data_IF_930764936255
#
_entry.id   IF_930764936255
#
_cell.length_a   1.000
_cell.length_b   1.000
_cell.length_c   1.000
_cell.angle_alpha   90.00
_cell.angle_beta   90.00
_cell.angle_gamma   90.00
#
_symmetry.space_group_name_H-M   'P 1'
#
loop_
_entity.id
_entity.type
_entity.pdbx_description
1 polymer ?
#
# COMPACT_ATOMS: atom_id res chain seq x y z
N UNK A 1 -2.51 1.64 18.14
CA UNK A 1 -2.71 1.53 16.30
C UNK A 1 -2.89 -0.15 15.81
N UNK A 2 -3.39 -0.43 14.83
CA UNK A 2 -3.94 -1.61 14.38
C UNK A 2 -2.48 -2.21 13.50
N UNK A 3 -2.57 -3.35 12.77
CA UNK A 3 -1.47 -4.27 12.61
C UNK A 3 -1.35 -3.62 11.01
N UNK A 4 -0.31 -3.59 10.49
CA UNK A 4 0.63 -2.89 9.69
C UNK A 4 -0.43 -2.70 8.06
N UNK A 5 -0.81 -3.96 7.75
CA UNK A 5 -2.07 -3.50 6.57
C UNK A 5 -3.11 -2.73 6.88
N UNK A 6 -3.66 -2.80 8.26
CA UNK A 6 -4.46 -2.08 8.55
C UNK A 6 -4.37 -0.46 8.25
N UNK A 7 -3.10 -0.04 8.74
CA UNK A 7 -2.87 1.33 8.28
C UNK A 7 -2.82 1.67 6.64
N UNK A 8 -2.12 0.71 6.50
CA UNK A 8 -2.39 0.88 4.56
C UNK A 8 -3.45 0.75 3.98
N UNK A 9 -4.32 -0.17 4.63
CA UNK A 9 -5.67 -0.11 4.29
C UNK A 9 -6.91 0.67 4.36
N UNK A 10 -6.31 1.88 5.32
CA UNK A 10 -7.02 2.82 6.07
C UNK A 10 -6.74 3.96 5.12
N UNK A 11 -7.40 5.18 4.63
CA UNK A 11 -7.42 5.63 3.69
C UNK A 11 -6.87 7.35 4.76
N UNK A 12 -7.93 7.50 5.62
CA UNK A 12 -7.59 8.49 6.49
C UNK A 12 -6.27 8.24 7.25
N UNK A 13 -5.91 6.79 7.83
CA UNK A 13 -4.44 6.40 8.24
C UNK A 13 -3.56 6.69 7.55
N UNK A 14 -3.39 6.42 6.10
CA UNK A 14 -2.20 6.81 5.43
C UNK A 14 -1.63 8.07 5.20
N UNK A 15 -2.97 8.81 4.76
CA UNK A 15 -3.11 10.24 4.52
C UNK A 15 -2.18 11.19 6.05
N UNK A 16 -2.66 10.49 7.17
CA UNK A 16 -2.13 11.15 8.48
C UNK A 16 -0.93 10.97 8.40
N UNK A 17 -0.36 9.86 8.41
CA UNK A 17 0.98 9.46 8.61
C UNK A 17 1.92 10.25 7.53
N UNK A 18 1.41 10.19 6.05
CA UNK A 18 2.41 10.30 5.23
C UNK A 18 2.42 12.23 5.02
N UNK A 19 1.68 13.00 5.92
CA UNK A 19 1.38 14.73 6.13
C UNK A 19 2.21 14.84 7.67
N UNK A 20 2.66 13.95 8.44
CA UNK A 20 3.55 13.67 9.23
C UNK A 20 4.66 14.32 9.28
N UNK A 21 6.01 14.17 8.45
CA UNK A 21 6.89 14.95 8.15
C UNK A 21 6.98 15.96 7.22
N UNK A 22 5.94 16.32 6.35
CA UNK A 22 5.76 17.14 5.72
C UNK A 22 5.01 18.92 6.88
N UNK A 23 4.60 18.60 8.17
CA UNK A 23 4.15 19.36 9.24
C UNK A 23 5.39 19.53 9.65
N UNK A 24 6.03 18.60 10.01
CA UNK A 24 7.52 18.66 10.73
C UNK A 24 8.79 19.25 10.41
N UNK A 25 8.95 19.19 9.01
CA UNK A 25 10.45 19.58 8.53
C UNK A 25 9.52 20.25 6.96
N UNK A 26 11.06 20.72 6.15
CA UNK A 26 10.42 21.68 5.52
C UNK A 26 10.60 20.80 4.14
N UNK A 27 10.31 19.88 3.77
CA UNK A 27 10.64 18.68 2.98
C UNK A 27 10.09 19.41 1.25
N UNK A 28 10.84 18.92 0.56
CA UNK A 28 10.24 19.19 -1.04
C UNK A 28 9.18 18.17 -1.24
N UNK A 29 8.90 17.28 -1.15
CA UNK A 29 8.10 16.56 -1.73
C UNK A 29 7.41 15.20 -0.09
N UNK A 30 5.77 14.97 -0.86
CA UNK A 30 5.69 13.58 0.10
C UNK A 30 5.25 12.94 -0.45
N UNK A 31 5.68 11.46 -0.18
CA UNK A 31 5.36 9.99 -0.69
C UNK A 31 4.65 9.02 0.00
N UNK A 32 3.34 8.68 -0.65
CA UNK A 32 1.99 8.20 0.11
C UNK A 32 2.62 7.08 1.23
N UNK A 33 2.09 6.72 2.25
CA UNK A 33 2.25 5.98 2.94
C UNK A 33 1.16 4.50 2.62
N UNK A 34 2.13 3.63 2.20
CA UNK A 34 1.40 2.08 1.31
C UNK A 34 2.61 1.53 1.74
N UNK A 35 2.58 0.09 0.91
CA UNK A 35 4.14 -0.72 1.39
C UNK A 35 3.73 -1.70 -0.54
N UNK A 36 4.57 -2.29 -1.46
CA UNK A 36 5.35 -2.83 -2.43
C UNK A 36 4.24 -4.12 -2.53
N UNK A 37 4.27 -4.93 -1.43
CA UNK A 37 3.46 -6.06 -1.19
C UNK A 37 1.74 -6.33 -1.44
N UNK A 38 1.12 -4.51 -1.55
CA UNK A 38 -0.14 -4.83 -1.89
C UNK A 38 -0.33 -5.27 -3.31
N UNK A 39 0.91 -5.32 -4.47
CA UNK A 39 0.09 -5.68 -5.41
C UNK A 39 0.39 -7.36 -5.33
N UNK A 40 1.44 -8.31 -4.67
CA UNK A 40 1.13 -9.60 -4.14
C UNK A 40 -0.04 -10.12 -3.80
N UNK A 41 -0.58 -9.16 -2.85
CA UNK A 41 -1.70 -9.46 -2.14
C UNK A 41 -3.20 -9.12 -3.28
N UNK A 42 -3.06 -8.16 -3.66
CA UNK A 42 -4.03 -8.07 -4.90
C UNK A 42 -4.04 -8.90 -6.29
N UNK A 43 -2.64 -9.70 -6.17
CA UNK A 43 -2.07 -10.73 -7.05
C UNK A 43 -2.89 -12.64 -6.09
N UNK A 44 -3.64 -12.24 -5.50
CA UNK A 44 -4.23 -13.17 -4.77
C UNK A 44 -3.19 -14.27 -3.45
N UNK A 45 -1.81 -13.58 -3.40
CA UNK A 45 -0.80 -14.44 -2.79
C UNK A 45 -0.80 -13.78 -1.43
N UNK A 46 -0.76 -14.64 -0.59
CA UNK A 46 -0.97 -14.51 0.70
C UNK A 46 0.62 -13.93 1.81
N UNK A 47 0.53 -12.64 2.49
CA UNK A 47 1.66 -12.21 2.97
C UNK A 47 1.26 -11.78 4.05
N UNK A 48 1.77 -12.20 5.23
CA UNK A 48 2.17 -12.12 6.39
C UNK A 48 2.92 -11.03 7.28
N UNK A 49 2.67 -9.92 8.23
CA UNK A 49 3.31 -9.08 8.84
C UNK A 49 3.86 -10.26 10.19
N UNK A 50 5.10 -10.50 10.13
CA UNK A 50 5.68 -11.37 11.13
C UNK A 50 6.52 -10.29 12.31
N UNK A 51 5.60 -10.03 13.60
CA UNK A 51 6.88 -9.01 14.53
C UNK A 51 8.47 -9.79 14.56
N UNK A 52 8.96 -9.20 14.38
CA UNK A 52 10.79 -8.80 14.58
C UNK A 52 11.44 -9.57 13.31
N UNK A 53 10.48 -10.00 12.24
CA UNK A 53 11.14 -10.78 11.04
C UNK A 53 10.55 -10.24 9.56
N UNK A 54 10.33 -9.10 9.89
CA UNK A 54 8.84 -8.51 8.79
C UNK A 54 7.94 -8.98 7.86
N UNK A 55 7.53 -8.86 6.43
CA UNK A 55 6.78 -9.82 5.75
C UNK A 55 7.06 -10.86 5.37
N UNK A 56 6.23 -11.82 5.53
CA UNK A 56 6.60 -12.99 4.87
C UNK A 56 5.40 -13.74 3.90
N UNK A 57 5.85 -13.90 2.69
CA UNK A 57 4.91 -15.15 2.20
C UNK A 57 5.20 -16.56 2.32
N UNK A 58 3.73 -17.07 3.06
CA UNK A 58 4.20 -18.44 3.48
C UNK A 58 4.38 -19.33 2.54
N UNK A 59 3.95 -18.98 1.25
CA UNK A 59 3.78 -19.79 0.58
C UNK A 59 4.39 -18.80 -1.16
N UNK A 60 6.16 -18.84 -0.99
CA UNK A 60 6.52 -18.15 -1.93
C UNK A 60 6.65 -19.01 -3.39
N UNK A 61 6.63 -18.59 -4.37
CA UNK A 61 6.79 -19.09 -6.22
C UNK A 61 7.87 -19.79 -6.17
N UNK A 62 8.35 -20.85 -6.30
CA UNK A 62 9.23 -21.94 -6.32
C UNK A 62 9.37 -22.48 -7.85
N UNK A 63 8.03 -22.34 -8.84
CA UNK A 63 8.41 -23.04 -9.83
C UNK A 63 7.01 -22.53 -10.79
N UNK A 64 6.98 -22.94 -11.92
CA UNK A 64 5.75 -22.29 -13.08
C UNK A 64 4.68 -23.15 -12.85
N UNK A 65 4.53 -24.20 -11.91
CA UNK A 65 3.17 -24.47 -11.47
C UNK A 65 2.35 -23.70 -10.67
N UNK A 66 3.36 -22.99 -9.51
CA UNK A 66 2.82 -22.03 -8.79
C UNK A 66 2.09 -20.58 -9.38
N UNK A 67 2.06 -20.34 -10.62
CA UNK A 67 1.67 -19.51 -11.31
C UNK A 67 0.37 -19.52 -11.58
N UNK A 68 -0.77 -21.31 -11.28
CA UNK A 68 -2.03 -21.01 -11.48
C UNK A 68 -2.77 -20.92 -10.14
N UNK A 69 -1.54 -20.45 -9.02
CA UNK A 69 -2.78 -19.55 -7.68
C UNK A 69 -2.33 -18.29 -7.61
N UNK A 70 -1.96 -17.60 -8.90
CA UNK A 70 -1.58 -16.18 -9.13
C UNK A 70 -2.98 -15.79 -10.04
N UNK A 71 -3.48 -14.60 -9.75
CA UNK A 71 -4.40 -14.60 -10.16
C UNK A 71 -3.58 -13.15 -11.63
N UNK A 72 -4.14 -12.96 -12.87
CA UNK A 72 -3.70 -12.27 -13.79
C UNK A 72 -4.53 -11.36 -14.81
N UNK A 73 -4.18 -10.79 -15.44
CA UNK A 73 -5.20 -9.70 -16.20
C UNK A 73 -6.47 -9.34 -15.63
N UNK A 74 -7.27 -9.76 -16.71
CA UNK A 74 -8.75 -9.39 -15.81
C UNK A 74 -8.73 -10.38 -14.87
N UNK A 75 -8.94 -10.66 -13.99
CA UNK A 75 -8.94 -11.76 -12.52
C UNK A 75 -8.89 -10.72 -11.31
N UNK A 76 -8.32 -9.20 -11.61
CA UNK A 76 -7.98 -8.86 -10.80
C UNK A 76 -8.57 -7.36 -11.40
N UNK A 77 -9.59 -7.12 -10.19
CA UNK A 77 -10.40 -5.60 -9.97
C UNK A 77 -9.48 -4.57 -9.83
N UNK A 78 -8.72 -3.98 -9.93
CA UNK A 78 -7.84 -2.84 -9.61
C UNK A 78 -8.63 -2.17 -8.11
N UNK A 79 -9.79 -1.48 -8.75
CA UNK A 79 -10.74 -0.63 -7.96
C UNK A 79 -11.15 -1.63 -6.61
N UNK A 80 -11.54 -2.47 -6.26
CA UNK A 80 -11.74 -3.63 -5.67
C UNK A 80 -10.79 -3.70 -4.89
N UNK A 81 -9.43 -4.56 -5.49
CA UNK A 81 -8.42 -4.73 -5.03
C UNK A 81 -7.45 -3.78 -4.13
N UNK A 82 -7.47 -2.90 -4.91
CA UNK A 82 -6.46 -1.63 -4.54
C UNK A 82 -7.18 -0.24 -4.62
N UNK A 83 -8.46 0.15 -4.43
CA UNK A 83 -9.22 1.14 -4.43
C UNK A 83 -8.47 2.20 -3.22
N UNK A 84 -8.60 1.62 -2.06
CA UNK A 84 -8.07 2.05 -0.80
C UNK A 84 -6.80 2.60 -1.39
N UNK A 85 -5.64 2.22 -1.70
CA UNK A 85 -4.41 3.01 -2.21
C UNK A 85 -4.38 4.38 -3.19
N UNK A 86 -5.90 3.88 -4.20
CA UNK A 86 -6.21 5.11 -4.85
C UNK A 86 -6.96 6.30 -3.99
N UNK A 87 -7.54 6.09 -2.90
CA UNK A 87 -8.59 6.96 -2.12
C UNK A 87 -7.33 7.57 -1.27
N UNK A 88 -6.04 6.84 -0.86
CA UNK A 88 -5.28 7.41 0.37
C UNK A 88 -4.45 8.21 -0.58
N UNK A 89 -3.84 7.97 -2.11
CA UNK A 89 -3.51 9.16 -2.80
C UNK A 89 -4.10 10.56 -3.00
N UNK A 90 -5.28 10.27 -3.60
CA UNK A 90 -6.62 11.54 -3.71
C UNK A 90 -7.07 11.91 -2.62
N UNK A 91 -7.04 11.84 -1.12
CA UNK A 91 -7.23 12.45 0.08
C UNK A 91 -5.78 12.87 0.17
N UNK A 92 -4.74 12.42 0.14
CA UNK A 92 -3.21 12.98 0.75
C UNK A 92 -3.20 13.98 -0.30
N UNK A 93 -3.44 14.13 -1.74
CA UNK A 93 -3.13 15.35 -2.48
C UNK A 93 -4.33 16.31 -2.12
N UNK A 94 -5.36 16.29 -1.64
CA UNK A 94 -6.33 17.10 -1.14
C UNK A 94 -6.13 17.56 -0.35
N UNK A 95 -5.11 17.00 1.06
CA UNK A 95 -4.89 17.46 2.28
C UNK A 95 -3.62 18.01 1.90
N UNK A 96 -2.62 18.20 0.81
CA UNK A 96 -1.35 18.64 0.77
C UNK A 96 -1.93 20.14 0.25
N UNK A 97 -2.91 20.59 -0.30
CA UNK A 97 -3.15 21.37 -0.56
C UNK A 97 -2.41 22.78 -1.46
N UNK A 98 -1.50 21.56 -2.29
CA UNK A 98 -0.66 22.01 -3.28
C UNK A 98 0.76 22.73 -2.59
N UNK A 99 1.01 22.48 -1.16
CA UNK A 99 2.02 22.55 -0.71
C UNK A 99 3.70 21.98 -1.22
N UNK A 100 3.20 20.81 -1.85
CA UNK A 100 4.45 19.56 -2.15
C UNK A 100 3.86 18.84 -3.36
N UNK A 101 4.62 18.48 -4.62
CA UNK A 101 4.04 17.48 -5.01
C UNK A 101 3.87 16.06 -4.30
N UNK A 102 3.24 14.75 -4.73
CA UNK A 102 2.77 13.24 -3.96
C UNK A 102 3.88 12.66 -4.66
N UNK A 103 4.02 11.61 -4.49
CA UNK A 103 4.82 10.74 -5.28
C UNK A 103 4.38 9.31 -4.55
N UNK A 104 3.76 8.63 -5.38
CA UNK A 104 3.16 7.18 -6.11
C UNK A 104 3.73 6.40 -5.07
#
# INVERSE_FOLDING_TARGET
AGDFFTLCRTPALACEVTLQPIRRFDLDAAIIFSDILVVPQALGLEVQMVKGKGPVLPQPLGGPKDLERVKTGAEVDIQKELGYVMDAIRLTRHKLEGKVPLIG
#
